data_IF_001631224082
#
_entry.id   IF_001631224082
#
_cell.length_a   1.000
_cell.length_b   1.000
_cell.length_c   1.000
_cell.angle_alpha   90.00
_cell.angle_beta   90.00
_cell.angle_gamma   90.00
#
_symmetry.space_group_name_H-M   'P 1'
#
loop_
_entity.id
_entity.type
_entity.pdbx_description
1 polymer ?
#
# COMPACT_ATOMS: atom_id res chain seq x y z
N UNK A 1 8.33 -13.07 1.78
CA UNK A 1 6.84 -11.95 1.86
C UNK A 1 5.97 -12.51 0.68
N UNK A 2 5.07 -12.94 1.09
CA UNK A 2 3.66 -13.09 -0.19
C UNK A 2 3.15 -12.13 -0.91
N UNK A 3 2.53 -12.05 -2.02
CA UNK A 3 1.94 -10.98 -2.72
C UNK A 3 0.43 -11.50 -2.58
N UNK A 4 -0.64 -10.30 -2.84
CA UNK A 4 -1.83 -10.40 -3.09
C UNK A 4 -1.62 -10.43 -4.54
N UNK A 5 -2.37 -11.58 -4.92
CA UNK A 5 -2.85 -12.33 -6.26
C UNK A 5 -3.83 -11.83 -6.78
N UNK A 6 -4.61 -10.63 -8.05
CA UNK A 6 -5.53 -10.50 -8.82
C UNK A 6 -5.39 -10.75 -10.14
N UNK A 7 -6.28 -11.59 -10.41
CA UNK A 7 -6.20 -12.18 -11.82
C UNK A 7 -4.93 -12.82 -12.85
N UNK A 8 -4.35 -13.45 -11.39
CA UNK A 8 -3.00 -14.57 -12.04
C UNK A 8 -1.80 -13.86 -12.11
N UNK A 9 -1.76 -12.06 -11.52
CA UNK A 9 -1.21 -11.36 -11.78
C UNK A 9 -0.75 -10.96 -10.23
N UNK A 10 0.67 -10.68 -9.69
CA UNK A 10 0.42 -9.80 -8.78
C UNK A 10 0.37 -8.82 -8.30
N UNK A 11 -0.53 -8.14 -7.66
CA UNK A 11 -1.24 -6.92 -7.25
C UNK A 11 -0.13 -6.10 -5.87
N UNK A 12 0.16 -6.52 -5.11
CA UNK A 12 1.19 -5.77 -4.24
C UNK A 12 1.54 -6.45 -3.13
N UNK A 13 2.45 -6.68 -2.43
CA UNK A 13 3.02 -7.36 -1.86
C UNK A 13 3.11 -6.88 0.03
N UNK A 14 2.70 -7.48 1.17
CA UNK A 14 2.59 -6.89 2.38
C UNK A 14 2.99 -7.90 2.94
N UNK A 15 4.13 -7.17 4.51
CA UNK A 15 4.56 -7.94 5.47
C UNK A 15 4.41 -7.33 6.53
N UNK A 16 3.86 -8.39 7.83
CA UNK A 16 4.19 -7.63 9.28
C UNK A 16 5.51 -7.80 9.30
N UNK A 17 5.68 -6.72 10.31
CA UNK A 17 7.10 -6.01 11.02
C UNK A 17 6.88 -6.11 12.58
N UNK A 18 7.74 -6.23 13.42
CA UNK A 18 7.79 -6.31 14.90
C UNK A 18 7.24 -4.53 15.43
N UNK A 19 7.06 -3.65 15.07
CA UNK A 19 6.35 -2.50 14.92
C UNK A 19 5.27 -1.94 13.98
N UNK A 20 5.46 -2.25 12.81
CA UNK A 20 4.02 -2.23 11.58
C UNK A 20 3.96 -3.12 10.93
N UNK A 21 3.17 -2.57 10.13
CA UNK A 21 2.81 -3.55 8.99
C UNK A 21 3.05 -2.37 7.51
N UNK A 22 4.04 -3.29 6.77
CA UNK A 22 4.06 -2.88 5.24
C UNK A 22 3.64 -3.04 3.77
N UNK A 23 2.95 -2.02 2.81
CA UNK A 23 2.90 -2.60 1.90
C UNK A 23 4.12 -2.03 0.80
N UNK A 24 4.09 -2.72 -0.15
CA UNK A 24 5.19 -2.28 -1.04
C UNK A 24 4.81 -2.46 -2.60
N UNK A 25 5.17 -1.92 -3.45
CA UNK A 25 5.62 -1.70 -4.71
C UNK A 25 3.77 -1.00 -4.91
N UNK A 26 3.81 0.24 -4.08
CA UNK A 26 3.16 1.36 -4.28
C UNK A 26 3.51 2.19 -4.98
N UNK A 27 4.76 2.77 -5.52
CA UNK A 27 4.92 3.67 -6.13
C UNK A 27 4.25 5.09 -5.64
N UNK A 28 4.28 6.23 -6.59
CA UNK A 28 3.79 7.21 -6.47
C UNK A 28 2.34 7.15 -7.05
N UNK A 29 1.63 7.72 -6.70
CA UNK A 29 0.30 7.94 -6.51
C UNK A 29 -0.15 9.14 -6.89
N UNK A 30 -2.39 9.38 -7.21
CA UNK A 30 -2.67 10.53 -7.51
C UNK A 30 -2.24 11.60 -6.25
N UNK A 31 -2.08 12.95 -6.81
CA UNK A 31 -1.88 13.88 -5.72
C UNK A 31 -2.46 13.83 -4.48
N UNK A 32 -3.75 13.79 -4.56
CA UNK A 32 -4.61 13.49 -3.46
C UNK A 32 -4.52 12.46 -2.32
N UNK A 33 -3.97 11.59 -2.92
CA UNK A 33 -3.80 9.72 -2.54
C UNK A 33 -2.27 10.11 -1.73
N UNK A 34 -1.62 10.95 -1.96
CA UNK A 34 -0.14 10.83 -1.66
C UNK A 34 -0.44 12.32 -0.61
N UNK A 35 -1.03 12.99 -0.77
CA UNK A 35 -1.17 13.80 0.66
C UNK A 35 -1.45 12.71 1.68
N UNK A 36 -2.50 11.81 1.99
CA UNK A 36 -2.91 11.22 2.97
C UNK A 36 -2.01 10.04 2.63
N UNK A 37 -1.32 9.35 2.16
CA UNK A 37 -0.26 8.83 2.13
C UNK A 37 1.30 9.26 2.95
N UNK A 38 1.53 10.61 2.67
CA UNK A 38 2.86 11.27 3.14
C UNK A 38 3.16 10.79 4.79
N UNK A 39 2.11 10.91 5.57
CA UNK A 39 2.26 10.26 7.20
C UNK A 39 2.86 9.08 7.23
N UNK A 40 2.36 8.11 6.05
CA UNK A 40 2.94 6.55 6.12
C UNK A 40 3.88 6.46 5.31
N UNK A 41 4.16 6.79 4.24
CA UNK A 41 5.46 7.09 3.77
C UNK A 41 6.87 6.95 3.92
N UNK A 42 7.50 5.75 3.70
CA UNK A 42 8.87 5.05 4.18
C UNK A 42 10.06 5.20 3.27
N UNK A 43 9.13 4.81 1.76
CA UNK A 43 10.22 4.71 0.65
C UNK A 43 9.27 5.08 -0.24
N UNK A 44 10.33 5.63 -1.43
CA UNK A 44 9.49 5.66 -3.35
C UNK A 44 8.12 4.55 -3.23
N UNK A 45 8.61 3.05 -2.88
CA UNK A 45 7.67 2.37 -2.88
C UNK A 45 6.70 1.93 -1.77
N UNK A 46 7.10 2.27 -0.41
CA UNK A 46 6.96 1.77 0.28
C UNK A 46 6.04 2.48 1.25
N UNK A 47 4.97 1.79 1.68
CA UNK A 47 4.06 2.37 2.64
C UNK A 47 4.24 1.51 4.54
N UNK A 48 4.20 2.63 5.40
CA UNK A 48 3.95 1.69 6.70
C UNK A 48 3.05 2.42 7.47
N UNK A 49 2.34 1.12 7.86
CA UNK A 49 1.24 1.35 9.32
C UNK A 49 1.89 1.49 10.61
N UNK A 50 2.26 1.65 11.55
CA UNK A 50 2.47 1.62 13.07
C UNK A 50 1.44 0.43 13.33
N UNK A 51 1.55 -0.59 14.15
CA UNK A 51 0.82 -1.14 14.94
C UNK A 51 0.36 -0.19 16.12
N UNK A 52 1.06 0.67 16.42
CA UNK A 52 1.06 1.05 17.92
C UNK A 52 -0.88 1.98 17.57
N UNK A 53 -1.31 2.22 16.37
CA UNK A 53 -2.51 2.60 15.71
C UNK A 53 -3.69 1.35 15.31
N UNK A 54 -4.82 1.64 15.10
CA UNK A 54 -5.78 1.06 14.41
C UNK A 54 -5.20 1.38 12.50
N UNK A 55 -5.29 0.08 11.67
CA UNK A 55 -4.91 0.31 10.79
C UNK A 55 -6.30 1.07 9.79
N UNK A 56 -5.46 1.99 9.06
CA UNK A 56 -6.40 2.60 8.48
C UNK A 56 -7.06 2.01 6.92
N UNK A 57 -8.16 1.24 7.32
CA UNK A 57 -8.41 0.46 5.83
C UNK A 57 -8.98 0.74 5.06
N UNK A 58 -10.02 2.23 5.24
CA UNK A 58 -10.09 3.12 4.14
C UNK A 58 -9.11 3.67 3.20
N UNK A 59 -7.96 4.33 3.89
CA UNK A 59 -6.23 4.29 3.01
C UNK A 59 -6.19 2.75 2.56
N UNK A 60 -6.20 1.80 2.96
CA UNK A 60 -5.78 0.75 1.90
C UNK A 60 -6.43 0.21 1.26
N UNK A 61 -7.74 0.67 1.11
CA UNK A 61 -8.38 0.10 0.23
C UNK A 61 -7.95 0.89 -0.90
N UNK A 62 -8.36 2.51 -0.56
CA UNK A 62 -7.76 3.40 -1.70
C UNK A 62 -6.76 2.76 -2.76
N UNK A 63 -5.22 2.89 -1.83
CA UNK A 63 -4.53 2.25 -2.74
C UNK A 63 -4.80 1.00 -3.01
N UNK A 64 -5.50 0.18 -2.90
CA UNK A 64 -5.90 -1.09 -3.39
C UNK A 64 -6.58 -1.15 -4.74
N UNK A 65 -7.20 0.34 -4.70
CA UNK A 65 -8.18 0.59 -5.87
C UNK A 65 -7.07 1.19 -6.99
N UNK A 66 -6.47 2.24 -6.18
CA UNK A 66 -5.34 2.67 -7.58
C UNK A 66 -4.58 2.55 -7.92
N UNK A 67 -3.85 0.66 -7.30
CA UNK A 67 -3.33 -0.13 -7.96
C UNK A 67 -3.60 -1.16 -8.89
N UNK A 68 -5.45 -1.57 -8.71
CA UNK A 68 -6.40 -1.83 -10.11
C UNK A 68 -6.47 -1.24 -10.95
N UNK A 69 -6.50 0.08 -11.40
CA UNK A 69 -6.42 1.03 -12.07
C UNK A 69 -5.19 0.96 -12.83
N UNK A 70 -3.91 1.17 -12.26
CA UNK A 70 -2.85 1.08 -12.69
C UNK A 70 -2.08 0.08 -13.46
N UNK A 71 -2.89 -0.91 -13.20
CA UNK A 71 -2.49 -2.04 -13.81
C UNK A 71 -2.74 -2.13 -15.54
N UNK A 72 -1.59 -2.46 -16.10
CA UNK A 72 -1.40 -2.72 -17.48
C UNK A 72 -2.20 -3.93 -17.85
N UNK A 73 -2.99 -3.78 -18.72
CA UNK A 73 -3.52 -4.48 -19.41
C UNK A 73 -3.02 -5.70 -19.61
#
# INVERSE_FOLDING_TARGET
>A
MPPAWLDGRRLVYFAGWKEHMALYTIGVMDAELEVDLAPFRADMDTVRFPLKHPVPYDLVEWITRALVVARPA
#
